data_IF_492355180608
#
_entry.id   IF_492355180608
#
_cell.length_a   1.000
_cell.length_b   1.000
_cell.length_c   1.000
_cell.angle_alpha   90.00
_cell.angle_beta   90.00
_cell.angle_gamma   90.00
#
_symmetry.space_group_name_H-M   'P 1'
#
loop_
_entity.id
_entity.type
_entity.pdbx_description
1 polymer ?
#
# COMPACT_ATOMS: atom_id res chain seq x y z
N UNK A 1 -9.98 6.80 -1.47
CA UNK A 1 -8.93 6.59 -2.69
C UNK A 1 -9.47 6.66 -3.96
N UNK A 2 -11.02 6.81 -3.45
CA UNK A 2 -11.53 6.84 -5.08
C UNK A 2 -11.04 8.13 -6.25
N UNK A 3 -11.20 9.36 -5.14
CA UNK A 3 -9.90 10.43 -6.53
C UNK A 3 -8.92 10.45 -7.08
N UNK A 4 -7.85 9.08 -6.38
CA UNK A 4 -6.67 8.98 -6.68
C UNK A 4 -6.91 7.73 -8.17
N UNK A 5 -7.96 7.07 -8.29
CA UNK A 5 -8.06 6.08 -9.36
C UNK A 5 -8.94 6.94 -10.60
N UNK A 6 -8.76 8.14 -10.85
CA UNK A 6 -9.15 8.46 -12.30
C UNK A 6 -8.14 9.90 -12.14
N UNK A 7 -6.90 9.92 -11.73
CA UNK A 7 -5.62 10.45 -11.76
C UNK A 7 -5.26 10.94 -12.92
N UNK A 8 -5.45 9.87 -14.47
CA UNK A 8 -5.19 10.12 -15.60
C UNK A 8 -6.18 10.93 -16.06
N UNK A 9 -6.96 11.23 -15.34
CA UNK A 9 -8.65 11.89 -16.06
C UNK A 9 -8.24 13.55 -16.11
N UNK A 10 -7.18 13.84 -14.66
CA UNK A 10 -7.16 15.30 -14.28
C UNK A 10 -6.48 16.22 -14.66
N UNK A 11 -6.81 17.03 -15.10
CA UNK A 11 -6.08 18.42 -15.83
C UNK A 11 -4.85 18.56 -14.97
N UNK A 12 -4.60 19.00 -13.58
CA UNK A 12 -4.12 18.67 -12.57
C UNK A 12 -3.28 17.88 -11.25
N UNK A 13 -3.69 16.40 -11.60
CA UNK A 13 -3.24 15.51 -10.64
C UNK A 13 -2.72 16.13 -9.34
N UNK A 14 -1.65 16.54 -9.66
CA UNK A 14 -0.93 16.74 -8.07
C UNK A 14 -1.34 18.33 -7.54
N UNK A 15 -2.14 19.09 -7.75
CA UNK A 15 -3.12 19.87 -6.64
C UNK A 15 -4.52 19.48 -6.59
N UNK A 16 -5.06 18.58 -7.65
CA UNK A 16 -6.63 18.48 -7.33
C UNK A 16 -6.76 17.25 -6.63
N UNK A 17 -6.15 16.38 -6.04
CA UNK A 17 -6.39 14.87 -5.54
C UNK A 17 -5.72 15.17 -4.28
N UNK A 18 -5.29 16.48 -3.50
CA UNK A 18 -5.18 16.72 -1.99
C UNK A 18 -6.38 17.46 -1.92
N UNK A 19 -6.19 18.44 -2.74
CA UNK A 19 -7.35 19.45 -2.05
C UNK A 19 -8.65 18.82 -2.19
N UNK A 20 -9.08 18.39 -3.00
CA UNK A 20 -10.57 17.14 -3.47
C UNK A 20 -10.56 16.20 -2.23
N UNK A 21 -9.24 15.95 -1.87
CA UNK A 21 -9.49 14.58 -0.90
C UNK A 21 -9.97 15.19 0.70
N UNK A 22 -9.16 16.07 0.94
CA UNK A 22 -9.08 17.13 2.36
C UNK A 22 -10.46 17.57 2.32
N UNK A 23 -10.98 18.21 1.87
CA UNK A 23 -12.27 18.79 1.41
C UNK A 23 -13.60 17.76 1.24
N UNK A 24 -13.28 16.45 0.82
CA UNK A 24 -14.06 15.69 1.02
C UNK A 24 -13.99 14.90 2.50
N UNK A 25 -13.53 14.73 2.60
CA UNK A 25 -13.09 14.20 4.53
C UNK A 25 -13.48 14.58 5.11
N UNK A 26 -13.57 16.52 4.87
CA UNK A 26 -13.92 17.67 5.86
C UNK A 26 -15.49 17.67 5.71
N UNK A 27 -16.11 17.73 4.48
CA UNK A 27 -17.42 17.36 4.70
C UNK A 27 -18.08 16.77 4.85
N UNK A 28 -17.65 14.93 4.91
CA UNK A 28 -17.69 14.23 5.18
C UNK A 28 -18.14 13.93 6.69
N UNK A 29 -16.90 14.05 7.35
CA UNK A 29 -17.11 14.40 8.38
C UNK A 29 -17.80 14.85 9.32
N UNK A 30 -17.91 15.87 8.96
CA UNK A 30 -19.05 17.29 9.49
C UNK A 30 -20.49 16.76 9.39
N UNK A 31 -20.65 16.46 8.04
CA UNK A 31 -21.83 15.71 7.84
C UNK A 31 -22.46 14.79 8.90
N UNK A 32 -21.48 13.62 8.97
CA UNK A 32 -21.42 12.61 9.74
C UNK A 32 -21.99 12.78 11.16
N UNK A 33 -20.90 13.84 11.52
CA UNK A 33 -20.94 14.60 12.92
C UNK A 33 -22.25 15.12 13.23
N UNK A 34 -22.43 15.97 12.69
CA UNK A 34 -24.08 16.77 12.77
C UNK A 34 -25.40 16.08 12.52
N UNK A 35 -24.96 14.58 11.92
CA UNK A 35 -26.02 13.60 12.06
C UNK A 35 -26.39 12.85 13.46
N UNK A 36 -25.19 12.61 13.30
CA UNK A 36 -24.98 11.79 15.20
C UNK A 36 -25.50 12.74 16.20
N UNK A 37 -25.55 13.84 16.09
CA UNK A 37 -25.93 15.03 17.40
C UNK A 37 -27.22 14.87 17.41
N UNK A 38 -27.73 15.45 16.14
CA UNK A 38 -29.04 15.59 15.60
C UNK A 38 -30.04 14.37 15.87
N UNK A 39 -29.71 12.97 15.75
CA UNK A 39 -30.38 11.50 15.69
C UNK A 39 -30.31 11.51 17.87
N UNK A 40 -29.02 11.82 18.12
CA UNK A 40 -28.84 11.57 19.75
C UNK A 40 -30.10 12.64 20.70
N UNK A 41 -30.22 13.82 19.95
CA UNK A 41 -30.76 14.92 20.43
C UNK A 41 -32.44 14.59 20.43
N UNK A 42 -33.12 13.79 19.23
CA UNK A 42 -34.15 14.07 18.92
C UNK A 42 -34.70 12.96 18.95
N UNK A 43 -34.21 11.46 19.48
CA UNK A 43 -34.79 10.20 19.37
C UNK A 43 -34.21 9.30 20.69
N UNK A 44 -35.05 8.86 21.25
CA UNK A 44 -34.92 8.06 22.34
C UNK A 44 -34.06 6.84 22.11
N UNK A 45 -33.25 6.35 23.28
CA UNK A 45 -32.74 4.97 22.54
C UNK A 45 -33.79 3.78 22.38
N UNK A 46 -34.85 3.48 23.67
CA UNK A 46 -35.43 2.00 23.39
C UNK A 46 -37.15 2.98 23.07
N UNK A 47 -37.60 2.77 22.29
CA UNK A 47 -39.43 2.69 22.26
C UNK A 47 -40.56 1.61 22.12
N UNK A 48 -41.55 1.79 22.42
CA UNK A 48 -42.64 0.64 22.46
C UNK A 48 -43.43 1.07 21.08
N UNK A 49 -43.57 2.15 21.20
CA UNK A 49 -44.50 2.58 20.18
C UNK A 49 -45.88 3.58 20.60
N UNK A 50 -46.55 2.56 21.91
CA UNK A 50 -47.42 2.68 22.27
C UNK A 50 -48.15 3.50 23.30
N UNK A 51 -46.96 3.96 24.25
CA UNK A 51 -46.61 4.94 25.24
C UNK A 51 -45.99 5.82 25.46
N UNK A 52 -46.72 7.17 25.54
CA UNK A 52 -45.60 8.55 25.87
C UNK A 52 -44.30 7.84 26.93
N UNK A 53 -42.99 8.69 26.57
CA UNK A 53 -42.24 8.64 27.84
C UNK A 53 -42.28 9.44 29.08
N UNK A 54 -42.15 8.31 29.56
CA UNK A 54 -42.61 9.33 31.63
C UNK A 54 -41.32 9.67 32.11
N UNK A 55 -41.56 11.00 32.18
CA UNK A 55 -40.67 11.77 33.20
C UNK A 55 -40.97 11.71 34.87
N UNK A 56 -39.51 10.79 35.55
CA UNK A 56 -39.74 10.63 36.85
C UNK A 56 -39.62 11.86 37.54
N UNK A 57 -40.18 13.49 38.06
CA UNK A 57 -39.45 14.58 38.31
C UNK A 57 -38.76 13.69 39.97
N UNK A 58 -38.63 13.20 40.75
CA UNK A 58 -38.09 12.85 41.92
C UNK A 58 -36.82 12.19 40.96
N UNK A 59 -36.35 11.71 40.23
CA UNK A 59 -35.05 11.34 39.83
C UNK A 59 -34.16 11.90 39.02
N UNK A 60 -35.15 12.93 38.45
CA UNK A 60 -34.87 13.92 37.34
C UNK A 60 -34.54 13.15 36.24
N UNK A 61 -35.24 12.03 35.41
CA UNK A 61 -34.92 10.74 34.43
C UNK A 61 -36.44 10.00 34.02
N UNK A 62 -35.92 10.23 32.35
CA UNK A 62 -37.05 9.15 32.24
C UNK A 62 -36.91 7.95 32.64
N UNK A 63 -38.38 7.54 32.77
CA UNK A 63 -37.98 5.86 32.86
C UNK A 63 -38.24 5.24 31.75
N UNK A 64 -37.36 4.36 31.72
CA UNK A 64 -37.30 3.11 30.70
C UNK A 64 -38.92 2.74 30.82
N UNK A 65 -39.07 2.12 29.26
CA UNK A 65 -39.99 1.54 29.39
C UNK A 65 -39.68 -0.02 29.78
N UNK A 66 -40.55 -0.94 29.91
CA UNK A 66 -40.61 -2.01 30.21
C UNK A 66 -40.15 -3.04 29.47
N UNK A 67 -40.27 -2.88 27.84
CA UNK A 67 -39.66 -3.38 27.18
C UNK A 67 -38.30 -3.75 27.06
N UNK A 68 -37.40 -2.55 27.73
CA UNK A 68 -36.03 -2.55 27.72
C UNK A 68 -35.74 -3.55 28.61
N UNK A 69 -36.69 -3.87 30.01
CA UNK A 69 -36.11 -5.06 30.39
C UNK A 69 -36.20 -6.66 29.88
N UNK A 70 -37.05 -6.20 28.93
CA UNK A 70 -37.04 -7.92 28.17
C UNK A 70 -36.55 -7.73 26.71
N UNK A 71 -35.76 -6.73 26.26
CA UNK A 71 -35.25 -6.75 25.26
C UNK A 71 -36.19 -7.21 24.10
N UNK A 72 -37.56 -6.59 24.19
CA UNK A 72 -38.76 -6.53 23.13
C UNK A 72 -39.23 -5.07 22.70
N UNK A 73 -38.31 -4.17 22.49
CA UNK A 73 -38.63 -3.00 22.16
C UNK A 73 -38.40 -2.71 20.38
N UNK A 74 -39.41 -2.61 19.87
CA UNK A 74 -39.42 -2.63 18.50
C UNK A 74 -39.26 -1.46 17.85
N UNK A 75 -38.85 -0.40 18.48
CA UNK A 75 -38.61 1.26 17.60
C UNK A 75 -37.37 1.58 19.07
N UNK A 76 -36.76 2.93 18.43
CA UNK A 76 -35.93 3.54 19.09
C UNK A 76 -34.25 3.36 18.48
N UNK A 77 -33.51 3.82 18.69
CA UNK A 77 -32.07 4.23 17.78
C UNK A 77 -31.55 2.83 18.20
N UNK A 78 -31.70 2.15 19.12
CA UNK A 78 -30.75 0.79 19.45
C UNK A 78 -31.46 -0.43 18.41
N UNK A 79 -32.90 -0.32 18.42
CA UNK A 79 -33.38 -1.53 17.86
C UNK A 79 -34.08 -1.33 16.40
N UNK A 80 -34.47 -0.22 16.12
CA UNK A 80 -35.03 0.45 14.85
C UNK A 80 -33.76 0.93 13.77
N UNK A 81 -33.47 0.42 13.08
CA UNK A 81 -32.74 0.85 12.00
C UNK A 81 -32.82 1.77 10.88
N UNK A 82 -34.82 2.42 10.64
CA UNK A 82 -35.14 3.33 10.12
C UNK A 82 -35.40 4.39 10.53
N UNK A 83 -35.05 4.44 12.02
CA UNK A 83 -35.70 5.96 13.01
C UNK A 83 -34.89 7.27 11.81
N UNK A 84 -34.37 7.26 10.96
CA UNK A 84 -33.76 8.18 10.19
C UNK A 84 -34.71 9.23 9.27
N UNK A 85 -35.99 7.45 8.77
CA UNK A 85 -37.22 7.98 8.10
C UNK A 85 -38.79 8.72 8.52
N UNK A 86 -38.32 8.52 10.00
CA UNK A 86 -39.41 9.27 11.27
C UNK A 86 -38.77 10.56 11.29
N UNK A 87 -37.62 10.89 11.29
CA UNK A 87 -36.87 12.42 11.57
C UNK A 87 -37.13 13.11 10.29
N UNK A 88 -37.10 12.57 8.92
CA UNK A 88 -37.38 12.90 7.77
C UNK A 88 -38.94 14.17 7.66
N UNK A 89 -38.96 15.24 6.63
CA UNK A 89 -40.19 15.86 6.76
C UNK A 89 -41.10 14.90 5.78
N UNK A 90 -40.17 14.38 5.19
CA UNK A 90 -40.97 13.00 4.12
C UNK A 90 -40.56 11.94 3.66
N UNK A 91 -40.79 11.22 4.22
CA UNK A 91 -40.04 9.37 4.28
C UNK A 91 -39.97 9.00 2.87
N UNK A 92 -40.87 8.83 1.96
CA UNK A 92 -39.98 8.34 0.82
C UNK A 92 -38.79 9.35 0.06
N UNK A 93 -38.70 10.85 0.23
CA UNK A 93 -37.53 11.27 0.10
C UNK A 93 -35.88 10.54 0.56
N UNK A 94 -36.43 10.17 1.83
CA UNK A 94 -34.99 9.36 2.35
C UNK A 94 -35.26 7.87 1.51
N UNK A 95 -35.85 7.40 1.66
CA UNK A 95 -35.55 6.24 0.62
C UNK A 95 -35.00 6.57 -1.05
N UNK A 96 -35.23 7.18 -1.36
CA UNK A 96 -34.71 7.53 -2.98
C UNK A 96 -33.55 8.16 -2.49
N UNK A 97 -33.06 9.14 -1.48
CA UNK A 97 -31.94 9.13 -0.89
C UNK A 97 -31.19 8.03 -0.63
N UNK A 98 -31.40 6.75 0.21
CA UNK A 98 -30.37 5.65 0.37
C UNK A 98 -30.26 4.83 -1.02
N UNK A 99 -31.27 4.88 -1.83
CA UNK A 99 -31.28 4.47 -3.16
C UNK A 99 -30.37 4.84 -3.98
N UNK A 100 -30.42 6.46 -4.32
CA UNK A 100 -29.13 6.41 -4.87
C UNK A 100 -27.84 6.86 -4.47
N UNK A 101 -27.26 6.98 -3.19
CA UNK A 101 -26.33 6.83 -2.99
C UNK A 101 -25.63 5.28 -2.54
N UNK A 102 -26.53 4.55 -2.45
CA UNK A 102 -26.08 2.99 -2.67
C UNK A 102 -25.90 2.95 -3.99
N UNK A 103 -26.69 2.75 -4.73
CA UNK A 103 -26.30 2.71 -6.11
C UNK A 103 -25.05 3.52 -6.69
N UNK A 104 -24.91 4.64 -6.31
CA UNK A 104 -23.94 5.26 -6.65
C UNK A 104 -22.79 5.01 -6.32
N UNK A 105 -22.14 4.88 -4.91
CA UNK A 105 -21.10 4.02 -4.50
C UNK A 105 -20.67 2.56 -5.12
N UNK A 106 -21.93 1.84 -5.44
CA UNK A 106 -21.84 0.28 -6.07
C UNK A 106 -21.43 0.69 -7.50
N UNK A 107 -21.72 1.87 -8.28
CA UNK A 107 -21.26 2.05 -9.59
C UNK A 107 -20.10 2.12 -9.19
N UNK A 108 -19.21 3.29 -9.11
CA UNK A 108 -17.83 3.84 -8.43
C UNK A 108 -16.97 2.39 -8.06
N UNK A 109 -17.28 1.14 -7.15
CA UNK A 109 -16.63 0.33 -6.98
C UNK A 109 -16.48 -0.92 -8.11
N UNK A 110 -17.66 -1.16 -8.68
CA UNK A 110 -17.69 -1.78 -9.86
C UNK A 110 -17.11 -1.61 -10.87
N UNK A 111 -16.80 -0.48 -11.46
CA UNK A 111 -16.00 -0.10 -12.52
C UNK A 111 -14.61 -0.24 -12.05
N UNK A 112 -14.23 0.69 -10.31
CA UNK A 112 -13.05 0.55 -10.36
C UNK A 112 -11.68 -0.75 -10.17
N UNK A 113 -12.76 -1.29 -9.51
CA UNK A 113 -11.68 -2.76 -8.91
C UNK A 113 -11.46 -3.90 -9.64
N UNK A 114 -12.24 -3.84 -11.21
CA UNK A 114 -11.66 -4.43 -11.74
C UNK A 114 -10.18 -3.71 -13.14
N UNK A 115 -10.30 -2.63 -13.15
CA UNK A 115 -9.67 -1.49 -13.47
C UNK A 115 -8.14 -1.88 -12.75
N UNK A 116 -8.50 -2.04 -11.46
CA UNK A 116 -6.98 -1.42 -11.22
C UNK A 116 -6.56 -3.18 -10.79
N UNK A 117 -7.26 -4.46 -10.56
CA UNK A 117 -6.71 -5.67 -11.41
C UNK A 117 -6.41 -5.75 -12.25
N UNK A 118 -6.58 -5.35 -13.36
CA UNK A 118 -6.25 -5.69 -14.47
C UNK A 118 -4.93 -4.58 -14.91
N UNK A 119 -4.46 -3.70 -14.06
CA UNK A 119 -3.58 -3.02 -14.32
C UNK A 119 -2.67 -3.95 -13.44
N UNK A 120 -2.58 -4.88 -12.35
CA UNK A 120 -2.03 -5.70 -11.30
C UNK A 120 -1.62 -6.57 -12.69
N UNK A 121 -2.21 -7.19 -13.50
CA UNK A 121 -2.38 -8.38 -13.90
C UNK A 121 -1.34 -7.73 -15.19
N UNK A 122 -1.18 -6.68 -15.65
CA UNK A 122 -0.53 -6.28 -16.91
C UNK A 122 0.90 -6.03 -15.90
N UNK A 123 1.04 -5.88 -14.90
CA UNK A 123 2.94 -5.76 -14.14
C UNK A 123 3.20 -7.12 -14.28
N UNK A 124 2.58 -8.60 -14.32
CA UNK A 124 2.79 -9.34 -14.26
C UNK A 124 3.84 -10.09 -13.27
N UNK A 125 3.47 -9.14 -12.58
CA UNK A 125 3.42 -10.01 -10.72
C UNK A 125 3.67 -10.89 -10.37
N UNK A 126 2.16 -11.70 -10.85
CA UNK A 126 1.71 -13.31 -10.44
C UNK A 126 1.54 -13.64 -12.10
N UNK A 127 2.39 -15.24 -12.46
CA UNK A 127 1.97 -15.16 -13.63
C UNK A 127 0.44 -16.34 -14.23
N UNK A 128 -0.07 -16.02 -12.75
CA UNK A 128 -1.07 -17.21 -12.70
C UNK A 128 -2.34 -16.03 -13.41
N UNK A 129 -2.05 -15.31 -13.09
CA UNK A 129 -3.49 -13.91 -13.28
C UNK A 129 -3.37 -13.34 -14.65
N UNK A 130 -2.00 -13.47 -15.12
CA UNK A 130 -2.37 -13.03 -16.61
C UNK A 130 -3.02 -12.81 -17.50
N UNK A 131 -4.19 -13.67 -17.97
CA UNK A 131 -5.40 -13.84 -18.41
C UNK A 131 -6.41 -12.69 -17.91
N UNK A 132 -6.45 -12.49 -17.20
CA UNK A 132 -7.15 -10.67 -16.51
C UNK A 132 -6.64 -9.58 -16.75
N UNK A 133 -5.40 -9.01 -17.86
CA UNK A 133 -4.80 -8.05 -17.73
C UNK A 133 -4.94 -7.73 -19.58
N UNK A 134 -5.75 -8.73 -20.38
CA UNK A 134 -6.30 -8.65 -21.50
C UNK A 134 -8.00 -7.64 -21.31
N UNK A 135 -7.86 -6.72 -22.01
CA UNK A 135 -8.70 -5.31 -22.52
C UNK A 135 -9.21 -5.99 -23.69
N UNK A 136 -10.78 -5.67 -23.36
CA UNK A 136 -11.22 -6.09 -25.10
C UNK A 136 -11.94 -4.51 -24.90
N UNK A 137 -11.87 -3.96 -26.67
CA UNK A 137 -12.87 -2.82 -27.18
C UNK A 137 -12.12 -1.82 -27.41
N UNK A 138 -12.40 -0.60 -27.88
CA UNK A 138 -11.31 0.46 -28.29
C UNK A 138 -10.67 1.40 -26.35
N UNK A 139 -11.32 1.26 -25.45
CA UNK A 139 -11.24 1.71 -24.55
C UNK A 139 -10.42 0.60 -22.91
N UNK A 140 -10.26 -0.55 -24.02
CA UNK A 140 -9.34 -1.83 -23.33
C UNK A 140 -10.05 -1.60 -21.89
N UNK A 141 -11.60 -2.45 -22.11
CA UNK A 141 -12.17 -2.58 -20.91
C UNK A 141 -12.12 -4.11 -19.95
N UNK A 142 -11.90 -4.45 -19.03
CA UNK A 142 -11.51 -5.81 -18.61
C UNK A 142 -13.02 -6.92 -18.21
N UNK A 143 -13.52 -6.84 -19.38
CA UNK A 143 -14.43 -8.12 -19.11
C UNK A 143 -14.20 -9.21 -18.18
N UNK A 144 -13.19 -9.82 -18.20
CA UNK A 144 -12.93 -10.99 -17.44
C UNK A 144 -12.81 -10.41 -16.31
N UNK A 145 -12.32 -9.62 -15.93
CA UNK A 145 -12.18 -8.90 -14.41
C UNK A 145 -13.53 -8.36 -13.95
N UNK A 146 -14.49 -7.68 -14.45
CA UNK A 146 -15.68 -7.68 -14.41
C UNK A 146 -16.39 -8.59 -13.82
N UNK A 147 -16.43 -10.06 -14.84
CA UNK A 147 -16.96 -11.11 -14.18
C UNK A 147 -16.87 -11.90 -12.59
N UNK A 148 -14.86 -12.02 -12.69
CA UNK A 148 -14.83 -12.21 -11.76
C UNK A 148 -15.06 -11.47 -10.62
N UNK A 149 -15.15 -9.90 -10.20
CA UNK A 149 -15.41 -9.17 -9.39
C UNK A 149 -17.06 -9.61 -8.98
N UNK A 150 -18.10 -9.89 -10.17
CA UNK A 150 -19.58 -10.00 -9.86
C UNK A 150 -19.80 -10.92 -8.99
N UNK A 151 -18.79 -12.13 -9.45
CA UNK A 151 -18.97 -13.81 -8.71
C UNK A 151 -18.75 -13.37 -7.13
N UNK A 152 -17.54 -12.87 -7.16
CA UNK A 152 -16.94 -11.93 -5.85
C UNK A 152 -18.32 -11.73 -5.03
N UNK A 153 -18.77 -10.41 -5.57
CA UNK A 153 -20.12 -9.56 -5.38
C UNK A 153 -21.22 -10.78 -4.80
N UNK A 154 -21.55 -11.63 -5.86
CA UNK A 154 -22.66 -12.29 -5.46
C UNK A 154 -22.49 -12.81 -4.48
N UNK A 155 -20.91 -13.91 -4.04
CA UNK A 155 -20.73 -14.79 -3.25
C UNK A 155 -20.78 -14.18 -1.83
N UNK A 156 -20.85 -12.41 -1.55
CA UNK A 156 -20.59 -11.70 -0.49
C UNK A 156 -21.66 -11.74 -0.07
N UNK A 157 -22.70 -11.41 -1.24
CA UNK A 157 -24.04 -11.01 -0.82
C UNK A 157 -25.12 -12.59 -0.66
N UNK A 158 -24.65 -13.05 -0.58
CA UNK A 158 -25.19 -14.61 -0.16
C UNK A 158 -25.14 -15.02 1.21
N UNK A 159 -24.12 -13.90 2.15
CA UNK A 159 -24.00 -13.97 3.88
C UNK A 159 -25.37 -13.76 4.17
N UNK A 160 -26.15 -12.37 3.27
CA UNK A 160 -27.39 -12.47 3.98
C UNK A 160 -27.68 -11.59 5.40
N UNK A 161 -26.71 -10.65 5.89
CA UNK A 161 -26.33 -9.75 7.06
C UNK A 161 -25.26 -8.74 7.00
N UNK A 162 -25.63 -7.67 6.71
CA UNK A 162 -24.68 -6.72 7.00
C UNK A 162 -23.70 -6.44 7.61
N UNK A 163 -23.72 -6.61 9.14
CA UNK A 163 -23.15 -6.34 9.96
C UNK A 163 -21.70 -7.01 9.85
N UNK A 164 -21.58 -8.70 9.53
CA UNK A 164 -20.41 -9.03 9.47
C UNK A 164 -19.77 -9.24 8.01
N UNK A 165 -20.21 -8.99 6.93
CA UNK A 165 -19.96 -8.17 5.70
C UNK A 165 -18.99 -6.55 6.19
N UNK A 166 -19.89 -5.40 6.80
CA UNK A 166 -19.11 -4.46 7.36
C UNK A 166 -17.90 -4.57 7.92
N UNK A 167 -17.65 -5.72 8.76
CA UNK A 167 -16.53 -5.88 9.61
C UNK A 167 -15.38 -6.53 8.87
N UNK A 168 -15.71 -7.53 7.85
CA UNK A 168 -14.85 -7.94 6.83
C UNK A 168 -14.62 -6.70 5.62
N UNK A 169 -14.84 -5.82 5.29
CA UNK A 169 -14.87 -4.96 4.36
C UNK A 169 -13.85 -3.42 5.18
N UNK A 170 -13.91 -4.01 6.35
CA UNK A 170 -13.46 -2.42 7.22
C UNK A 170 -11.77 -3.02 7.37
N UNK A 171 -12.09 -4.54 7.76
CA UNK A 171 -10.40 -4.80 7.93
C UNK A 171 -9.42 -4.81 6.30
N UNK A 172 -10.20 -5.28 5.89
CA UNK A 172 -9.44 -4.97 4.24
C UNK A 172 -9.47 -3.41 4.12
N UNK A 173 -10.22 -2.64 4.46
CA UNK A 173 -9.53 -1.69 3.85
C UNK A 173 -8.22 -0.59 5.22
N UNK A 174 -8.71 -1.17 6.09
CA UNK A 174 -7.50 -0.62 7.47
C UNK A 174 -6.73 -1.37 6.39
N UNK A 175 -6.17 -2.62 6.58
CA UNK A 175 -4.97 -3.52 6.07
C UNK A 175 -4.20 -2.60 4.75
N UNK A 176 -4.96 -2.15 3.78
CA UNK A 176 -4.94 -1.46 2.83
C UNK A 176 -4.37 0.24 3.25
N UNK A 177 -4.60 1.07 3.89
CA UNK A 177 -4.13 1.96 4.26
C UNK A 177 -3.14 2.00 5.89
N UNK A 178 -2.86 0.75 6.30
CA UNK A 178 -1.87 0.49 6.88
C UNK A 178 -0.46 0.28 6.49
N UNK A 179 -0.60 -0.32 5.23
CA UNK A 179 0.15 -0.64 3.96
C UNK A 179 0.81 0.50 3.68
N UNK A 180 -0.50 1.29 3.11
CA UNK A 180 -0.21 2.43 2.30
C UNK A 180 0.98 3.57 3.10
N UNK A 181 0.38 3.59 4.20
CA UNK A 181 1.05 4.74 5.39
C UNK A 181 2.76 4.19 5.40
N UNK A 182 2.89 2.65 5.81
CA UNK A 182 4.08 2.17 6.24
C UNK A 182 4.76 2.58 4.81
N UNK A 183 4.75 2.00 3.72
CA UNK A 183 5.05 2.22 2.31
C UNK A 183 5.51 3.85 2.52
N UNK A 184 4.91 4.81 2.79
CA UNK A 184 5.53 6.11 2.60
C UNK A 184 6.41 6.83 3.96
N UNK A 185 6.44 6.05 4.71
CA UNK A 185 7.62 6.18 6.26
C UNK A 185 8.71 5.38 5.50
N UNK A 186 8.49 4.34 5.27
CA UNK A 186 9.74 3.47 4.72
C UNK A 186 10.25 4.01 3.58
N UNK A 187 9.89 4.44 2.64
CA UNK A 187 10.39 5.16 1.18
C UNK A 187 10.90 6.66 1.87
N UNK A 188 10.35 7.57 2.57
CA UNK A 188 10.87 8.63 3.51
C UNK A 188 12.23 8.10 4.38
N UNK A 189 12.30 7.35 5.21
CA UNK A 189 13.61 6.72 5.94
C UNK A 189 14.37 6.69 4.95
N UNK A 190 14.66 5.49 3.65
CA UNK A 190 15.30 5.42 3.08
C UNK A 190 16.21 6.23 1.34
N UNK A 191 14.82 7.57 2.10
CA UNK A 191 15.76 8.52 0.76
C UNK A 191 15.56 7.71 0.11
N UNK A 192 14.46 7.01 -0.73
CA UNK A 192 14.51 6.93 -2.05
C UNK A 192 14.48 8.30 -3.10
N UNK A 193 15.23 7.98 -4.22
CA UNK A 193 15.32 8.58 -5.66
C UNK A 193 14.29 9.19 -6.08
N UNK A 194 13.35 8.34 -5.98
CA UNK A 194 12.21 8.41 -6.49
C UNK A 194 10.72 9.18 -5.55
N UNK A 195 11.24 9.16 -4.48
CA UNK A 195 10.28 9.76 -3.18
C UNK A 195 10.34 11.17 -2.40
N UNK A 196 9.72 11.84 -3.31
CA UNK A 196 10.32 13.70 -3.24
C UNK A 196 8.42 14.40 -2.81
N UNK A 197 7.90 13.89 -1.83
CA UNK A 197 6.62 14.27 -1.45
C UNK A 197 7.06 15.84 -1.45
N UNK A 198 5.81 16.38 -2.44
CA UNK A 198 5.93 18.00 -2.48
C UNK A 198 4.51 18.47 -1.76
N UNK A 199 3.89 17.72 -0.88
CA UNK A 199 2.84 18.26 0.12
C UNK A 199 3.90 19.09 1.25
N UNK A 200 3.22 19.65 1.66
CA UNK A 200 3.28 20.84 2.35
C UNK A 200 3.68 20.45 3.82
N UNK A 201 2.14 19.87 4.17
CA UNK A 201 1.95 19.18 5.30
C UNK A 201 2.41 17.60 5.78
N UNK A 202 3.18 17.33 4.66
CA UNK A 202 3.75 15.67 4.58
C UNK A 202 4.24 15.63 5.98
N UNK A 203 4.18 14.57 6.60
CA UNK A 203 5.17 14.19 7.83
C UNK A 203 5.38 12.64 7.93
N UNK A 204 6.67 11.84 7.72
CA UNK A 204 7.25 10.69 7.85
C UNK A 204 6.39 9.93 9.28
N UNK A 205 6.83 10.54 10.31
CA UNK A 205 6.20 10.42 11.53
C UNK A 205 4.72 10.19 11.50
N UNK A 206 3.56 10.99 11.38
CA UNK A 206 2.45 11.15 10.81
C UNK A 206 1.91 10.16 10.07
N UNK A 207 2.70 9.40 9.38
CA UNK A 207 2.45 8.50 8.40
C UNK A 207 2.71 6.95 9.19
N UNK A 208 3.72 6.75 10.02
CA UNK A 208 4.13 5.86 10.49
C UNK A 208 2.60 5.68 11.69
N UNK A 209 2.31 6.62 12.64
CA UNK A 209 1.43 6.73 13.47
C UNK A 209 0.42 6.51 12.93
N UNK A 210 -0.31 6.83 11.61
CA UNK A 210 -1.38 6.26 10.45
C UNK A 210 -1.33 4.85 10.48
N UNK A 211 -0.48 4.44 10.37
CA UNK A 211 -0.05 2.73 9.99
C UNK A 211 0.04 2.05 11.39
N UNK A 212 0.30 2.45 12.54
CA UNK A 212 0.15 1.80 13.94
C UNK A 212 -1.37 1.80 14.11
N UNK A 213 -1.87 3.06 14.20
CA UNK A 213 -3.72 3.18 14.11
C UNK A 213 -3.87 2.27 13.23
N UNK A 214 -3.90 2.09 12.31
CA UNK A 214 -4.97 1.35 11.46
C UNK A 214 -4.80 0.15 12.39
N UNK A 215 -3.86 -0.54 12.34
CA UNK A 215 -3.25 -1.99 12.99
C UNK A 215 -4.15 -2.31 13.87
N UNK A 216 -3.67 -1.10 15.15
CA UNK A 216 -4.38 -1.33 16.43
C UNK A 216 -6.18 -1.43 16.42
N UNK A 217 -6.43 -0.26 15.19
CA UNK A 217 -8.06 -0.49 15.03
C UNK A 217 -8.60 -1.37 14.67
N UNK A 218 -7.75 -2.78 13.68
CA UNK A 218 -7.91 -3.75 13.17
C UNK A 218 -8.25 -4.73 13.51
N UNK A 219 -6.92 -5.06 14.75
CA UNK A 219 -7.08 -5.94 16.24
C UNK A 219 -8.51 -5.86 17.13
N UNK A 220 -8.94 -4.16 17.20
CA UNK A 220 -9.85 -4.08 18.21
C UNK A 220 -11.44 -4.99 17.14
N UNK A 221 -11.46 -4.55 16.09
CA UNK A 221 -12.38 -4.91 15.68
C UNK A 221 -12.64 -6.12 15.99
N UNK A 222 -11.59 -7.37 15.31
CA UNK A 222 -12.22 -8.45 15.02
C UNK A 222 -9.88 -9.24 14.97
N UNK A 223 -9.90 -9.72 16.11
CA UNK A 223 -8.33 -10.24 16.09
C UNK A 223 -7.86 -11.57 15.06
N UNK A 224 -9.57 -12.31 14.50
CA UNK A 224 -9.10 -13.52 14.03
C UNK A 224 -8.93 -13.28 12.50
N UNK A 225 -10.00 -12.32 12.40
CA UNK A 225 -10.27 -11.80 10.78
C UNK A 225 -8.46 -10.87 10.42
N UNK A 226 -8.36 -10.72 11.57
CA UNK A 226 -6.90 -9.46 11.56
C UNK A 226 -5.61 -10.47 11.25
N UNK A 227 -5.54 -11.65 11.68
CA UNK A 227 -4.93 -12.43 11.42
C UNK A 227 -4.64 -13.23 10.17
N UNK A 228 -5.83 -13.41 9.57
CA UNK A 228 -5.93 -14.44 8.40
C UNK A 228 -5.29 -13.22 7.43
N UNK A 229 -5.47 -11.76 7.95
CA UNK A 229 -5.60 -11.28 6.43
C UNK A 229 -3.78 -10.56 6.76
N UNK A 230 -3.51 -10.75 7.91
CA UNK A 230 -2.28 -10.88 7.60
C UNK A 230 -1.34 -11.57 7.38
N UNK A 231 -1.84 -13.07 7.56
CA UNK A 231 -1.34 -13.93 6.76
C UNK A 231 -0.85 -14.22 5.53
N UNK A 232 -2.35 -13.72 4.98
CA UNK A 232 -2.30 -13.56 3.37
C UNK A 232 -1.72 -12.51 2.87
N UNK A 233 -2.03 -11.53 3.33
CA UNK A 233 -0.71 -10.35 2.95
C UNK A 233 1.05 -10.57 3.38
N UNK A 234 1.40 -11.82 4.06
CA UNK A 234 2.59 -11.87 4.43
C UNK A 234 2.61 -13.08 3.86
N UNK A 235 2.13 -13.94 2.46
CA UNK A 235 2.63 -14.73 1.98
C UNK A 235 2.75 -14.40 0.46
N UNK A 236 1.65 -13.23 0.45
CA UNK A 236 1.61 -12.44 -1.39
C UNK A 236 2.99 -11.89 -1.01
N UNK A 237 3.49 -11.08 0.27
CA UNK A 237 5.12 -10.36 -0.34
C UNK A 237 6.11 -11.40 -0.37
N UNK A 238 5.66 -12.39 0.38
CA UNK A 238 7.09 -13.96 0.34
C UNK A 238 6.68 -13.79 -0.79
N UNK A 239 5.93 -14.30 -1.59
CA UNK A 239 5.53 -14.61 -2.97
C UNK A 239 6.24 -13.89 -3.62
N UNK A 240 6.08 -12.87 -4.09
CA UNK A 240 6.34 -11.72 -4.80
C UNK A 240 7.91 -11.29 -4.85
N UNK A 241 8.22 -11.35 -3.22
CA UNK A 241 10.03 -11.36 -3.16
C UNK A 241 10.66 -12.56 -3.88
N UNK A 242 10.30 -14.18 -3.72
CA UNK A 242 10.59 -15.09 -4.62
C UNK A 242 10.70 -15.09 -6.03
N UNK A 243 9.40 -14.46 -6.41
CA UNK A 243 9.54 -14.46 -8.21
C UNK A 243 10.18 -12.68 -8.30
N UNK A 244 11.27 -12.79 -8.79
CA UNK A 244 12.18 -11.58 -9.41
C UNK A 244 11.41 -11.42 -10.73
N UNK A 245 9.92 -10.31 -10.54
CA UNK A 245 9.77 -9.76 -12.26
C UNK A 245 11.07 -9.04 -12.93
N UNK A 246 11.31 -9.32 -13.87
CA UNK A 246 12.38 -8.65 -14.71
C UNK A 246 11.73 -6.88 -14.73
N UNK A 247 11.24 -6.25 -13.60
CA UNK A 247 10.40 -4.91 -13.40
C UNK A 247 11.20 -4.42 -12.06
N UNK A 248 12.32 -3.81 -12.73
CA UNK A 248 12.63 -2.78 -11.77
C UNK A 248 12.07 -1.81 -10.79
N UNK A 249 11.52 -1.68 -10.05
CA UNK A 249 10.48 -0.35 -10.04
C UNK A 249 11.40 0.71 -8.98
N UNK A 250 13.01 0.14 -8.72
CA UNK A 250 13.79 1.00 -7.76
C UNK A 250 13.31 0.48 -6.08
N UNK A 251 13.71 -0.63 -5.39
CA UNK A 251 13.10 -1.14 -4.24
C UNK A 251 13.73 0.09 -3.29
N UNK A 252 12.72 0.08 -2.10
CA UNK A 252 13.33 0.92 -1.12
C UNK A 252 14.40 0.31 -0.31
N UNK A 253 14.51 -0.94 -0.01
CA UNK A 253 15.79 -1.72 -0.21
C UNK A 253 16.93 -1.28 -0.52
N UNK A 254 17.01 -1.52 -1.91
CA UNK A 254 18.23 -1.21 -2.79
C UNK A 254 18.71 0.42 -2.95
N UNK A 255 17.94 1.27 -2.24
CA UNK A 255 18.12 2.59 -2.08
C UNK A 255 18.53 3.02 -0.97
N UNK A 256 18.52 2.14 0.23
CA UNK A 256 18.86 1.89 1.83
C UNK A 256 20.47 0.78 1.66
N UNK A 257 20.76 0.27 0.50
CA UNK A 257 21.83 0.05 0.83
C UNK A 257 22.80 0.74 0.05
N UNK A 258 22.59 1.38 -0.89
CA UNK A 258 22.81 2.38 -1.78
C UNK A 258 23.58 3.51 -0.46
N UNK A 259 22.57 4.13 0.32
CA UNK A 259 22.94 5.02 0.95
C UNK A 259 23.37 4.52 2.16
N UNK A 260 23.51 3.19 2.43
CA UNK A 260 24.41 2.56 3.65
C UNK A 260 25.57 2.68 3.16
N UNK A 261 25.92 2.21 1.73
CA UNK A 261 26.84 1.89 1.53
C UNK A 261 27.80 3.19 1.24
N UNK A 262 27.24 4.35 0.68
CA UNK A 262 27.63 6.06 1.40
C UNK A 262 28.09 6.51 1.80
N UNK A 263 27.31 6.22 3.40
CA UNK A 263 27.23 6.53 4.38
C UNK A 263 28.19 5.78 4.69
N UNK A 264 29.29 4.88 4.81
CA UNK A 264 30.25 4.12 5.29
C UNK A 264 31.62 4.66 4.37
N UNK A 265 31.41 5.13 3.06
CA UNK A 265 32.71 5.18 2.52
C UNK A 265 32.82 6.73 2.80
N UNK A 266 31.71 7.79 2.69
CA UNK A 266 32.08 9.13 3.45
C UNK A 266 33.00 8.87 5.38
N UNK A 267 32.48 8.17 6.04
CA UNK A 267 32.56 7.43 7.26
C UNK A 267 34.80 7.15 6.85
N UNK A 268 34.35 6.62 5.97
CA UNK A 268 36.14 6.20 6.06
C UNK A 268 36.93 6.71 5.39
N UNK A 269 36.19 8.06 4.44
CA UNK A 269 36.88 9.22 4.15
C UNK A 269 37.26 9.79 5.25
N UNK A 270 36.92 9.95 6.56
CA UNK A 270 36.92 10.76 7.18
C UNK A 270 38.07 10.29 8.79
N UNK A 271 38.27 8.71 8.21
CA UNK A 271 39.24 8.12 9.43
C UNK A 271 40.79 8.41 8.82
N UNK A 272 41.53 8.96 9.52
CA UNK A 272 42.94 8.87 9.21
C UNK A 272 43.80 7.26 9.29
N UNK A 273 44.24 7.11 8.29
CA UNK A 273 44.97 5.91 8.14
C UNK A 273 46.03 5.60 8.84
N UNK A 274 45.73 4.61 9.95
CA UNK A 274 46.86 3.99 10.42
C UNK A 274 47.60 2.78 10.11
N UNK A 275 49.08 2.94 10.73
CA UNK A 275 49.90 2.16 9.85
C UNK A 275 49.36 0.48 10.57
N UNK A 276 48.63 0.14 11.52
CA UNK A 276 48.30 -0.85 12.21
C UNK A 276 47.13 -1.89 11.47
N UNK A 277 46.61 -0.62 10.37
CA UNK A 277 45.24 -1.25 10.12
C UNK A 277 45.22 -1.10 8.85
N UNK A 278 46.70 -1.41 7.82
CA UNK A 278 46.94 -1.43 6.75
C UNK A 278 45.83 -2.23 5.94
N UNK A 279 45.46 -2.33 4.89
CA UNK A 279 44.15 -2.93 4.25
C UNK A 279 44.97 -2.81 2.79
N UNK A 280 45.86 -3.81 2.84
CA UNK A 280 46.38 -3.95 0.45
C UNK A 280 45.00 -3.57 -0.13
N UNK A 281 45.10 -2.51 -1.22
CA UNK A 281 44.08 -2.70 -2.31
C UNK A 281 44.78 -2.78 -3.32
N UNK A 282 44.11 -3.42 -3.92
CA UNK A 282 45.01 -4.32 -5.35
C UNK A 282 44.39 -3.62 -6.55
N UNK A 283 44.83 -2.89 -7.35
CA UNK A 283 44.74 -2.81 -8.79
C UNK A 283 45.37 -3.73 -9.21
N UNK A 284 44.62 -4.75 -9.92
CA UNK A 284 45.30 -6.05 -11.14
C UNK A 284 45.13 -5.79 -12.78
N UNK A 285 46.17 -5.42 -13.37
CA UNK A 285 45.69 -5.27 -14.71
C UNK A 285 45.85 -6.35 -15.31
N UNK A 286 44.79 -7.13 -15.14
CA UNK A 286 44.19 -8.43 -16.09
C UNK A 286 44.31 -8.17 -17.52
N UNK A 287 43.81 -7.08 -18.16
CA UNK A 287 42.65 -7.07 -19.21
C UNK A 287 41.70 -8.12 -19.21
N UNK A 288 41.40 -8.90 -19.76
CA UNK A 288 39.86 -9.93 -19.99
C UNK A 288 40.12 -10.81 -18.56
N UNK A 289 39.57 -10.91 -17.61
CA UNK A 289 39.57 -11.43 -16.00
C UNK A 289 39.60 -12.84 -16.62
N UNK A 290 38.70 -13.23 -17.57
CA UNK A 290 39.00 -14.08 -18.38
C UNK A 290 39.74 -15.23 -18.61
N UNK A 291 40.61 -13.92 -19.35
CA UNK A 291 42.13 -14.87 -20.04
C UNK A 291 42.64 -14.92 -19.50
N UNK A 292 42.99 -14.20 -17.81
CA UNK A 292 43.95 -14.47 -17.06
C UNK A 292 43.40 -14.86 -15.72
N UNK A 293 42.72 -15.71 -15.35
CA UNK A 293 42.54 -16.39 -14.06
C UNK A 293 43.14 -16.18 -12.88
N UNK A 294 44.40 -17.18 -13.37
CA UNK A 294 45.70 -17.22 -12.43
C UNK A 294 46.16 -15.84 -11.78
N UNK A 295 45.86 -14.61 -12.19
CA UNK A 295 45.75 -13.61 -11.90
C UNK A 295 45.30 -12.80 -10.83
N UNK A 296 43.74 -12.98 -11.21
CA UNK A 296 43.04 -13.08 -10.18
C UNK A 296 42.96 -13.91 -8.74
N UNK A 297 43.21 -14.99 -9.45
CA UNK A 297 43.66 -15.96 -8.09
C UNK A 297 44.72 -15.91 -7.39
N UNK A 298 45.92 -15.24 -7.66
CA UNK A 298 46.87 -14.79 -7.22
C UNK A 298 46.38 -13.68 -6.11
N UNK A 299 45.78 -12.64 -6.74
CA UNK A 299 45.16 -11.29 -6.25
C UNK A 299 44.76 -11.46 -4.77
N UNK A 300 43.90 -12.20 -5.21
CA UNK A 300 42.35 -12.87 -4.15
C UNK A 300 43.63 -14.01 -3.29
N UNK A 301 44.01 -14.17 -3.35
CA UNK A 301 44.91 -15.09 -2.58
C UNK A 301 45.91 -14.00 -0.94
N UNK A 302 46.21 -12.73 -1.89
CA UNK A 302 47.00 -11.72 -1.67
C UNK A 302 46.25 -10.77 -0.31
N UNK A 303 44.56 -10.70 -1.04
CA UNK A 303 43.86 -10.16 -0.40
C UNK A 303 42.74 -10.53 0.69
N UNK A 304 42.91 -11.85 0.70
CA UNK A 304 41.52 -13.12 0.68
C UNK A 304 40.36 -12.84 1.59
N UNK A 305 39.91 -11.85 0.21
CA UNK A 305 38.60 -11.03 0.47
C UNK A 305 38.29 -10.09 1.86
N UNK A 306 38.90 -9.67 2.39
CA UNK A 306 39.24 -8.60 3.25
C UNK A 306 39.29 -7.24 2.98
N UNK A 307 40.05 -7.01 1.64
CA UNK A 307 40.59 -5.76 0.97
C UNK A 307 39.60 -5.83 -0.14
N UNK A 308 39.88 -4.69 -1.11
CA UNK A 308 39.77 -3.91 -2.16
C UNK A 308 40.46 -4.41 -3.40
N UNK A 309 39.87 -5.82 -4.06
CA UNK A 309 40.55 -5.90 -5.48
C UNK A 309 39.89 -5.15 -6.51
N UNK A 310 40.42 -4.28 -7.19
CA UNK A 310 40.19 -3.97 -8.52
C UNK A 310 40.59 -4.76 -9.68
N UNK A 311 40.10 -5.11 -10.87
CA UNK A 311 40.39 -5.77 -11.75
C UNK A 311 40.36 -4.69 -13.23
N UNK A 312 41.22 -4.16 -13.82
CA UNK A 312 41.68 -3.80 -14.31
C UNK A 312 41.41 -3.83 -16.53
N UNK A 313 40.54 -3.51 -16.77
CA UNK A 313 40.60 -3.93 -18.54
C UNK A 313 40.64 -2.78 -19.33
N UNK A 314 41.70 -2.55 -20.14
CA UNK A 314 42.28 -1.63 -21.51
C UNK A 314 41.40 -1.83 -22.16
N UNK A 315 40.40 -1.85 -23.14
CA UNK A 315 39.89 -1.92 -24.52
C UNK A 315 40.86 -1.37 -25.47
N UNK A 316 41.38 -1.94 -26.88
CA UNK A 316 42.17 -0.88 -27.41
C UNK A 316 41.17 -0.33 -28.42
N UNK A 317 39.83 -0.37 -28.54
CA UNK A 317 38.92 0.24 -29.56
C UNK A 317 38.26 1.42 -29.35
N UNK A 318 38.49 2.59 -30.32
CA UNK A 318 37.45 3.40 -30.29
C UNK A 318 36.23 3.41 -29.56
N UNK A 319 35.27 4.36 -28.70
CA UNK A 319 34.29 4.18 -28.05
C UNK A 319 32.88 4.25 -29.17
N UNK A 320 32.70 2.80 -29.11
CA UNK A 320 31.11 2.63 -30.13
C UNK A 320 30.28 2.60 -29.49
N UNK A 321 29.07 2.80 -29.79
CA UNK A 321 27.80 2.29 -28.41
C UNK A 321 27.43 0.74 -28.44
N UNK A 322 28.15 -0.07 -30.25
CA UNK A 322 27.92 -0.87 -30.04
C UNK A 322 29.44 -2.20 -29.37
N UNK A 323 30.33 -1.58 -29.29
CA UNK A 323 31.38 -1.71 -28.18
C UNK A 323 31.02 -2.26 -26.67
N UNK A 324 30.69 -0.67 -26.48
CA UNK A 324 30.20 -0.53 -25.27
C UNK A 324 29.10 -1.81 -24.24
N UNK A 325 27.76 -1.82 -25.43
CA UNK A 325 26.59 -3.03 -25.39
C UNK A 325 27.13 -4.16 -24.87
N UNK A 326 28.92 -4.71 -25.66
CA UNK A 326 28.64 -5.98 -25.74
C UNK A 326 30.29 -6.20 -24.67
N UNK A 327 30.58 -5.15 -24.24
CA UNK A 327 31.61 -5.23 -22.83
C UNK A 327 30.45 -5.23 -21.43
N UNK A 328 29.06 -4.78 -21.66
CA UNK A 328 27.94 -4.69 -20.34
C UNK A 328 27.89 -5.89 -20.46
N UNK A 329 27.23 -6.92 -21.52
CA UNK A 329 27.01 -8.05 -21.70
C UNK A 329 27.74 -9.14 -20.82
N UNK A 330 29.18 -8.72 -21.31
CA UNK A 330 30.26 -9.34 -20.89
C UNK A 330 30.56 -9.16 -19.06
N UNK A 331 30.31 -7.66 -18.68
CA UNK A 331 30.31 -7.80 -17.65
C UNK A 331 29.64 -8.53 -16.60
N UNK A 332 27.89 -8.62 -17.20
CA UNK A 332 27.04 -9.23 -15.93
C UNK A 332 26.96 -10.65 -16.09
N UNK A 333 27.57 -11.33 -17.63
CA UNK A 333 27.88 -12.84 -17.73
C UNK A 333 29.23 -13.20 -16.26
N UNK A 334 30.26 -12.29 -16.40
CA UNK A 334 31.13 -12.07 -15.56
C UNK A 334 31.07 -11.82 -14.24
N UNK A 335 30.03 -10.63 -13.44
CA UNK A 335 29.72 -10.28 -12.44
C UNK A 335 28.75 -11.84 -11.82
N UNK A 336 27.96 -12.74 -12.88
CA UNK A 336 27.38 -14.19 -12.37
C UNK A 336 28.26 -14.96 -11.96
N UNK A 337 29.66 -15.00 -12.15
CA UNK A 337 30.69 -15.66 -11.84
C UNK A 337 31.18 -15.59 -10.82
N UNK A 338 31.53 -14.21 -10.26
CA UNK A 338 32.55 -13.73 -9.49
C UNK A 338 31.77 -12.82 -8.39
N UNK A 339 30.44 -12.85 -8.24
CA UNK A 339 29.65 -11.87 -7.07
C UNK A 339 30.29 -13.34 -5.95
N UNK A 340 29.70 -14.86 -6.32
CA UNK A 340 29.99 -15.22 -5.12
C UNK A 340 32.00 -15.41 -4.25
N UNK A 341 32.63 -14.20 -4.86
CA UNK A 341 33.59 -13.79 -4.37
C UNK A 341 33.92 -12.81 -3.96
N UNK A 342 33.14 -11.55 -3.87
CA UNK A 342 33.38 -10.37 -3.09
C UNK A 342 34.26 -9.14 -4.21
N UNK A 343 34.10 -9.31 -5.65
CA UNK A 343 34.65 -8.69 -6.65
C UNK A 343 34.40 -7.09 -6.85
N UNK A 344 35.06 -6.23 -6.88
CA UNK A 344 34.89 -5.04 -7.67
C UNK A 344 35.19 -4.71 -8.87
N UNK A 345 34.41 -4.91 -10.24
CA UNK A 345 35.00 -4.40 -11.24
C UNK A 345 35.13 -2.56 -11.84
N UNK A 346 36.22 -2.33 -11.71
CA UNK A 346 36.55 -0.37 -11.83
C UNK A 346 36.71 -0.69 -13.36
N UNK A 347 35.97 0.44 -13.97
CA UNK A 347 36.28 0.81 -15.57
C UNK A 347 36.66 2.39 -15.58
N UNK A 348 38.06 2.17 -16.26
CA UNK A 348 39.04 3.00 -16.35
C UNK A 348 38.80 3.36 -18.27
N UNK A 349 38.62 4.49 -18.69
CA UNK A 349 38.32 4.68 -19.81
C UNK A 349 39.52 5.46 -20.21
#
# INVERSE_FOLDING_TARGET
>A
MAGANMSGDLRDPSKSIPKGTFCAIGITTLAYGWCMVITALTTVRDATGNSLPEFDKHLNRFIPPECRLNDTCRFGLANDYQVMTLQGAWEPLIFVGVFATSLSSVSGCLIGAPRIFQALCGDKLFPFIHPFAKGNGKNNDPFRAYFLTLLIALSVIMIGELNPIADLISNFFLAAFAITNFACFDASIAKSPGFRPGFRFYNKWLSLFGSILCVCIMFMLNWLTSLVTFFVFFLLFVFIKYNKSHINWGTSTDANRYRRALNSLLKISRTEDHVKNYRPQLLVLTGNPVARQALVDFAYCISNGRSLLLCGHVTPHQSSVQATDLIRKLNNRLENIFFKLNFLFLKIY
#
